data_IF_328992390361
#
_entry.id   IF_328992390361
#
_cell.length_a   1.000
_cell.length_b   1.000
_cell.length_c   1.000
_cell.angle_alpha   90.00
_cell.angle_beta   90.00
_cell.angle_gamma   90.00
#
_symmetry.space_group_name_H-M   'P 1'
#
loop_
_entity.id
_entity.type
_entity.pdbx_description
1 polymer ?
#
# COMPACT_ATOMS: atom_id res chain seq x y z
N UNK A 1 4.56 -41.84 8.00
CA UNK A 1 4.87 -41.54 6.44
C UNK A 1 3.64 -39.56 6.87
N UNK A 2 4.73 -39.42 8.28
CA UNK A 2 4.25 -38.45 8.80
C UNK A 2 5.79 -36.99 8.30
N UNK A 3 6.78 -37.67 8.64
CA UNK A 3 8.01 -37.28 8.76
C UNK A 3 9.10 -36.94 7.28
N UNK A 4 8.46 -37.67 6.01
CA UNK A 4 8.73 -37.68 5.12
C UNK A 4 7.93 -35.99 4.77
N UNK A 5 7.11 -35.38 4.60
CA UNK A 5 6.74 -34.62 3.81
C UNK A 5 7.57 -33.14 3.90
N UNK A 6 8.07 -33.29 5.71
CA UNK A 6 8.16 -31.60 5.84
C UNK A 6 9.54 -31.56 5.41
N UNK A 7 10.48 -32.46 5.21
CA UNK A 7 11.82 -32.41 4.43
C UNK A 7 11.56 -32.21 3.19
N UNK A 8 11.05 -32.28 2.50
CA UNK A 8 10.69 -31.94 1.18
C UNK A 8 10.01 -30.45 0.50
N UNK A 9 9.60 -30.02 1.45
CA UNK A 9 8.92 -28.70 1.58
C UNK A 9 10.05 -27.32 1.98
N UNK A 10 11.19 -28.09 2.86
CA UNK A 10 12.08 -27.10 3.42
C UNK A 10 13.69 -27.30 2.10
N UNK A 11 13.29 -28.36 1.46
CA UNK A 11 14.42 -28.26 0.50
C UNK A 11 14.03 -27.41 -1.09
N UNK A 12 12.65 -27.28 -1.04
CA UNK A 12 11.92 -26.58 -1.83
C UNK A 12 12.43 -24.80 -2.17
N UNK A 13 12.28 -24.12 -0.48
CA UNK A 13 12.45 -23.08 -0.30
C UNK A 13 14.08 -23.14 0.05
N UNK A 14 15.18 -23.25 -0.36
CA UNK A 14 16.18 -23.32 -0.73
C UNK A 14 16.79 -23.15 -2.04
N UNK A 15 15.99 -23.38 -2.68
CA UNK A 15 16.70 -23.32 -4.31
C UNK A 15 16.16 -21.88 -4.74
N UNK A 16 15.07 -21.55 -4.34
CA UNK A 16 14.37 -20.42 -4.59
C UNK A 16 14.86 -19.08 -4.39
N UNK A 17 15.77 -19.28 -2.98
CA UNK A 17 16.77 -18.13 -1.99
C UNK A 17 17.62 -18.14 -3.01
N UNK A 18 18.49 -18.88 -3.73
CA UNK A 18 19.29 -19.16 -4.02
C UNK A 18 19.80 -18.50 -5.89
N UNK A 19 18.44 -18.58 -6.39
CA UNK A 19 17.99 -18.18 -8.15
C UNK A 19 17.84 -16.55 -7.82
N UNK A 20 17.56 -16.00 -6.91
CA UNK A 20 17.59 -14.49 -6.80
C UNK A 20 18.74 -13.87 -6.27
N UNK A 21 20.07 -14.77 -5.88
CA UNK A 21 20.79 -13.45 -5.41
C UNK A 21 22.08 -14.16 -5.92
N UNK A 22 21.77 -14.25 -7.38
CA UNK A 22 23.02 -14.76 -8.33
C UNK A 22 23.33 -13.88 -9.52
N UNK A 23 22.81 -12.58 -9.73
CA UNK A 23 22.86 -11.57 -10.88
C UNK A 23 22.91 -10.17 -10.19
N UNK A 24 23.94 -9.71 -9.76
CA UNK A 24 24.24 -8.41 -10.27
C UNK A 24 25.57 -7.95 -8.97
N UNK A 25 26.79 -8.51 -9.71
CA UNK A 25 28.14 -8.09 -9.29
C UNK A 25 29.29 -7.45 -9.95
N UNK A 26 28.46 -6.81 -11.25
CA UNK A 26 30.01 -6.64 -12.25
C UNK A 26 30.65 -5.25 -11.39
N UNK A 27 31.88 -5.65 -11.15
CA UNK A 27 33.11 -5.01 -10.62
C UNK A 27 33.68 -3.93 -11.55
N UNK A 28 33.99 -2.94 -10.98
CA UNK A 28 34.68 -2.04 -11.76
C UNK A 28 35.92 -2.37 -11.84
N UNK A 29 36.51 -2.17 -12.81
CA UNK A 29 38.13 -2.74 -12.97
C UNK A 29 38.89 -1.15 -12.08
N UNK A 30 39.75 -1.65 -11.66
CA UNK A 30 41.01 -0.68 -11.43
C UNK A 30 41.98 -0.23 -12.82
N UNK A 31 42.13 1.43 -12.93
CA UNK A 31 43.20 1.71 -13.43
C UNK A 31 43.55 2.70 -12.20
N UNK A 32 45.40 2.69 -12.57
CA UNK A 32 45.92 3.35 -11.75
C UNK A 32 46.69 4.99 -12.58
N UNK A 33 46.79 5.64 -11.65
CA UNK A 33 47.84 6.39 -12.02
C UNK A 33 47.61 7.85 -13.23
N UNK A 34 47.64 9.04 -12.89
CA UNK A 34 48.98 9.94 -12.63
C UNK A 34 48.81 11.17 -12.04
N UNK A 35 49.41 11.85 -11.07
CA UNK A 35 49.75 13.20 -10.53
C UNK A 35 49.50 14.27 -11.47
N UNK A 36 49.04 15.27 -11.05
CA UNK A 36 49.83 16.38 -11.01
C UNK A 36 48.28 17.90 -10.68
N UNK A 37 48.98 18.67 -10.22
CA UNK A 37 48.85 20.38 -9.96
C UNK A 37 47.57 19.99 -9.00
N UNK A 38 47.46 20.60 -7.68
CA UNK A 38 47.94 22.27 -7.04
C UNK A 38 47.26 23.05 -6.76
N UNK A 39 46.51 23.45 -5.86
CA UNK A 39 45.91 24.69 -5.29
C UNK A 39 44.42 25.25 -5.82
N UNK A 40 43.76 24.78 -5.04
CA UNK A 40 42.48 25.72 -4.94
C UNK A 40 41.24 24.93 -3.57
N UNK A 41 42.62 24.92 -2.65
CA UNK A 41 41.80 24.11 -1.15
C UNK A 41 42.21 25.96 -0.52
N UNK A 42 41.00 26.31 -0.06
CA UNK A 42 40.71 27.82 0.98
C UNK A 42 39.38 28.72 0.73
N UNK A 43 38.79 28.58 -0.26
CA UNK A 43 37.52 28.94 -1.06
C UNK A 43 36.11 28.55 -0.16
N UNK A 44 35.73 27.36 -0.36
CA UNK A 44 34.72 27.00 -0.17
C UNK A 44 34.11 26.52 1.82
N UNK A 45 35.20 26.70 2.26
CA UNK A 45 34.95 26.56 3.84
C UNK A 45 34.00 27.39 4.43
N UNK A 46 33.98 28.65 3.62
CA UNK A 46 33.17 30.11 4.07
C UNK A 46 31.88 29.83 4.18
N UNK A 47 31.25 29.26 2.76
CA UNK A 47 29.78 28.87 2.46
C UNK A 47 28.76 27.65 2.97
N UNK A 48 29.57 26.78 3.26
CA UNK A 48 28.93 25.25 3.83
C UNK A 48 28.51 25.81 5.61
N UNK A 49 29.98 26.87 6.24
CA UNK A 49 29.31 27.17 7.24
C UNK A 49 28.29 28.25 7.66
N UNK A 50 27.47 29.08 6.86
CA UNK A 50 26.88 30.17 6.59
C UNK A 50 24.86 29.30 6.16
N UNK A 51 25.43 27.98 5.50
CA UNK A 51 24.23 27.11 5.25
C UNK A 51 23.95 25.86 6.31
N UNK A 52 24.83 25.79 7.03
CA UNK A 52 23.90 25.07 8.59
C UNK A 52 23.73 25.84 9.53
N UNK A 53 24.44 27.53 9.44
CA UNK A 53 23.66 28.18 10.30
C UNK A 53 22.36 29.13 10.43
N UNK A 54 21.82 28.89 8.71
CA UNK A 54 20.80 28.85 8.58
C UNK A 54 19.44 28.00 8.32
N UNK A 55 20.10 26.87 8.03
CA UNK A 55 19.19 25.47 8.65
C UNK A 55 18.65 25.28 9.89
N UNK A 56 19.74 25.44 10.60
CA UNK A 56 19.22 25.83 12.56
C UNK A 56 18.12 26.97 12.71
N UNK A 57 17.85 27.59 11.88
CA UNK A 57 17.14 29.00 12.17
C UNK A 57 15.94 28.87 11.75
N UNK A 58 15.30 27.85 10.74
CA UNK A 58 14.54 27.57 10.17
C UNK A 58 13.73 26.54 11.14
N UNK A 59 14.76 25.41 11.74
CA UNK A 59 13.74 24.07 12.58
C UNK A 59 13.77 24.91 14.03
N UNK A 60 13.00 25.96 14.32
CA UNK A 60 12.15 26.01 15.46
C UNK A 60 11.50 25.19 15.88
N UNK A 61 11.47 23.96 15.90
CA UNK A 61 10.81 23.48 16.09
C UNK A 61 9.90 23.55 17.75
N UNK A 62 8.41 24.08 17.24
CA UNK A 62 7.55 24.20 18.18
C UNK A 62 7.63 23.13 19.39
N UNK A 63 8.45 23.59 20.42
CA UNK A 63 8.61 22.36 21.53
C UNK A 63 7.20 22.44 22.16
N UNK A 64 6.19 21.72 21.92
CA UNK A 64 4.97 21.53 22.49
C UNK A 64 5.22 21.36 24.30
N UNK A 65 4.31 21.51 24.90
CA UNK A 65 4.80 21.04 25.92
C UNK A 65 4.10 19.84 26.44
N UNK A 66 4.59 18.89 27.22
CA UNK A 66 3.75 17.72 27.63
C UNK A 66 2.35 18.00 27.64
N UNK A 67 1.72 19.13 27.89
CA UNK A 67 0.04 18.50 28.23
C UNK A 67 -0.13 19.29 26.41
N UNK A 68 0.26 20.00 25.60
CA UNK A 68 -0.13 19.97 24.36
C UNK A 68 0.38 18.97 23.21
N UNK A 69 1.44 17.97 23.72
CA UNK A 69 1.45 16.78 23.24
C UNK A 69 0.60 15.48 23.88
N UNK A 70 0.55 15.43 24.75
CA UNK A 70 -1.11 14.74 25.29
C UNK A 70 -1.80 14.98 24.88
N UNK A 71 -2.89 16.79 24.95
CA UNK A 71 -4.05 16.81 23.68
C UNK A 71 -4.43 16.87 22.61
N UNK A 72 -2.96 16.33 22.24
CA UNK A 72 -2.85 16.39 20.53
C UNK A 72 -2.98 14.70 20.47
N UNK A 73 -1.83 14.09 21.57
CA UNK A 73 -2.32 12.61 21.27
C UNK A 73 -3.77 11.92 21.86
N UNK A 74 -4.29 12.65 22.31
CA UNK A 74 -5.49 12.73 22.69
C UNK A 74 -6.44 12.64 21.80
N UNK A 75 -6.36 13.98 21.05
CA UNK A 75 -7.16 14.47 19.59
C UNK A 75 -7.06 13.27 18.55
N UNK A 76 -5.65 12.82 18.18
CA UNK A 76 -5.17 11.60 17.67
C UNK A 76 -5.96 10.55 17.68
N UNK A 77 -6.34 9.82 18.65
CA UNK A 77 -6.59 9.23 19.47
C UNK A 77 -8.25 8.96 19.19
N UNK A 78 -8.72 9.89 19.31
CA UNK A 78 -10.11 10.44 19.07
C UNK A 78 -10.44 10.18 17.24
N UNK A 79 -9.56 10.96 16.65
CA UNK A 79 -9.82 11.55 15.41
C UNK A 79 -10.13 9.59 14.77
N UNK A 80 -8.99 9.07 15.75
CA UNK A 80 -8.41 7.46 15.46
C UNK A 80 -9.75 6.01 15.68
N UNK A 81 -10.05 6.52 17.01
CA UNK A 81 -11.38 5.94 16.83
C UNK A 81 -12.95 5.98 16.65
N UNK A 82 -12.81 7.49 15.93
CA UNK A 82 -13.92 7.66 15.11
C UNK A 82 -13.74 7.19 13.65
N UNK A 83 -12.87 7.14 12.99
CA UNK A 83 -12.30 6.35 11.86
C UNK A 83 -12.71 4.65 12.40
N UNK A 84 -12.47 4.19 13.25
CA UNK A 84 -12.86 2.90 13.56
C UNK A 84 -14.09 2.45 13.72
N UNK A 85 -15.26 3.25 13.47
CA UNK A 85 -16.62 2.98 13.72
C UNK A 85 -17.15 2.29 12.46
N UNK A 86 -18.05 1.52 12.69
CA UNK A 86 -18.58 0.64 11.77
C UNK A 86 -19.44 1.38 10.68
N UNK A 87 -19.85 2.26 11.18
CA UNK A 87 -20.83 3.77 10.37
C UNK A 87 -19.76 4.42 9.36
N UNK A 88 -18.92 5.22 9.79
CA UNK A 88 -18.14 5.76 9.47
C UNK A 88 -17.26 4.75 8.13
N UNK A 89 -16.86 3.50 8.26
CA UNK A 89 -16.52 2.69 7.41
C UNK A 89 -17.72 1.93 6.26
N UNK A 90 -18.78 2.23 6.67
CA UNK A 90 -19.67 2.27 5.36
C UNK A 90 -20.37 3.13 5.26
N UNK A 91 -19.89 4.53 5.47
CA UNK A 91 -20.44 5.92 4.58
C UNK A 91 -18.93 6.13 3.64
N UNK A 92 -17.63 5.34 3.47
CA UNK A 92 -16.75 5.22 2.95
C UNK A 92 -16.67 4.03 1.92
N UNK A 93 -17.15 2.97 2.32
CA UNK A 93 -17.57 1.89 1.10
C UNK A 93 -18.63 2.85 0.62
N UNK A 94 -19.76 3.36 0.99
CA UNK A 94 -20.89 3.87 -0.28
C UNK A 94 -20.42 4.95 -0.67
N UNK A 95 -19.39 5.75 -0.58
CA UNK A 95 -18.49 6.78 -1.65
C UNK A 95 -17.59 6.23 -2.54
N UNK A 96 -16.77 4.99 -2.06
CA UNK A 96 -16.17 4.39 -3.02
C UNK A 96 -16.64 3.76 -4.18
N UNK A 97 -18.24 3.39 -3.82
CA UNK A 97 -19.19 2.09 -4.93
C UNK A 97 -19.90 2.92 -5.74
N UNK A 98 -20.28 4.50 -5.13
CA UNK A 98 -20.81 5.58 -6.35
C UNK A 98 -20.28 5.68 -6.98
N UNK A 99 -18.79 5.92 -6.99
CA UNK A 99 -17.74 6.25 -7.75
C UNK A 99 -17.51 5.30 -8.72
N UNK A 100 -17.24 4.19 -8.78
CA UNK A 100 -16.91 2.86 -9.21
C UNK A 100 -18.43 2.08 -10.21
N UNK A 101 -19.23 2.21 -9.71
CA UNK A 101 -20.31 1.72 -9.85
C UNK A 101 -20.66 2.06 -11.44
N UNK A 102 -20.37 3.31 -11.70
CA UNK A 102 -20.75 3.61 -13.33
C UNK A 102 -19.77 2.93 -14.11
N UNK A 103 -18.77 2.63 -13.59
CA UNK A 103 -17.38 1.68 -14.81
C UNK A 103 -17.53 0.35 -14.38
N UNK A 104 -18.25 -0.30 -13.46
CA UNK A 104 -18.73 -1.31 -13.17
C UNK A 104 -19.59 -1.65 -14.52
N UNK A 105 -21.13 -1.00 -14.08
CA UNK A 105 -22.26 -1.01 -15.19
C UNK A 105 -21.57 -0.86 -16.32
N UNK A 106 -21.12 0.25 -17.42
CA UNK A 106 -20.49 0.17 -18.31
C UNK A 106 -19.35 -1.11 -19.25
N UNK A 107 -18.97 -2.18 -17.77
CA UNK A 107 -18.30 -3.36 -18.36
C UNK A 107 -19.63 -4.23 -18.55
N UNK A 108 -20.25 -4.43 -17.38
CA UNK A 108 -21.50 -5.45 -17.76
C UNK A 108 -21.89 -5.04 -18.64
N UNK A 109 -22.67 -4.16 -19.46
CA UNK A 109 -23.32 -3.57 -20.56
C UNK A 109 -22.41 -3.74 -21.69
N UNK A 110 -21.56 -3.80 -21.99
CA UNK A 110 -20.09 -4.26 -22.91
C UNK A 110 -20.74 -5.76 -22.97
N UNK A 111 -20.22 -6.62 -21.85
CA UNK A 111 -20.31 -7.66 -21.56
C UNK A 111 -21.66 -8.39 -21.63
N UNK A 112 -22.94 -7.44 -22.38
CA UNK A 112 -24.10 -8.19 -22.14
C UNK A 112 -24.47 -9.01 -21.24
N UNK A 113 -24.20 -8.64 -19.84
CA UNK A 113 -24.37 -9.24 -18.69
C UNK A 113 -25.90 -9.57 -18.71
N UNK A 114 -26.94 -10.30 -18.13
CA UNK A 114 -28.34 -10.51 -17.31
C UNK A 114 -28.05 -9.47 -16.42
N UNK A 115 -29.56 -9.23 -16.06
CA UNK A 115 -29.77 -7.92 -15.04
C UNK A 115 -29.31 -8.77 -13.79
N UNK A 116 -29.70 -9.59 -13.48
CA UNK A 116 -29.44 -11.04 -12.68
C UNK A 116 -28.17 -11.25 -12.14
N UNK A 117 -27.15 -11.74 -12.88
CA UNK A 117 -25.87 -11.84 -13.20
C UNK A 117 -24.61 -10.49 -12.85
N UNK A 118 -25.52 -9.39 -13.52
CA UNK A 118 -24.90 -7.91 -12.93
C UNK A 118 -25.40 -7.35 -11.41
N UNK A 119 -26.42 -7.77 -10.81
CA UNK A 119 -26.43 -7.55 -9.59
C UNK A 119 -25.84 -8.50 -8.80
N UNK A 120 -25.71 -9.57 -8.89
CA UNK A 120 -24.75 -10.62 -8.32
C UNK A 120 -23.44 -10.27 -8.16
N UNK A 121 -23.01 -9.91 -9.43
CA UNK A 121 -21.44 -9.59 -9.00
C UNK A 121 -20.88 -7.98 -8.40
N UNK A 122 -22.46 -7.29 -9.07
CA UNK A 122 -22.20 -6.12 -7.67
C UNK A 122 -22.29 -6.02 -6.07
N UNK A 123 -23.30 -7.15 -5.81
CA UNK A 123 -23.32 -7.17 -4.44
C UNK A 123 -21.75 -8.03 -4.02
N UNK A 124 -21.67 -9.16 -5.05
CA UNK A 124 -19.78 -9.63 -4.40
C UNK A 124 -19.23 -8.58 -4.29
N UNK A 125 -18.64 -8.04 -5.71
CA UNK A 125 -17.84 -6.66 -5.20
C UNK A 125 -18.32 -6.02 -4.15
N UNK A 126 -18.95 -5.44 -3.44
CA UNK A 126 -20.14 -4.67 -2.40
C UNK A 126 -19.44 -5.72 -1.11
N UNK A 127 -19.68 -6.80 -1.14
CA UNK A 127 -19.67 -7.95 -0.08
C UNK A 127 -17.83 -8.09 0.32
N UNK A 128 -16.97 -8.04 -0.79
CA UNK A 128 -15.48 -7.56 -0.54
C UNK A 128 -15.11 -6.95 -0.17
N UNK A 129 -15.54 -6.00 -0.54
CA UNK A 129 -14.93 -4.32 -0.10
C UNK A 129 -15.28 -3.56 1.21
N UNK A 130 -16.80 -4.16 1.46
CA UNK A 130 -17.23 -4.36 3.11
C UNK A 130 -16.39 -4.93 3.88
N UNK A 131 -16.19 -6.51 3.57
CA UNK A 131 -15.03 -7.47 4.69
C UNK A 131 -13.87 -6.72 4.64
N UNK A 132 -13.49 -6.30 3.45
CA UNK A 132 -11.94 -5.69 3.71
C UNK A 132 -12.17 -4.25 4.35
N UNK A 133 -12.91 -3.26 4.63
CA UNK A 133 -13.62 -1.87 5.73
C UNK A 133 -13.25 -2.78 6.87
N UNK A 134 -14.37 -3.86 7.42
CA UNK A 134 -14.72 -4.44 8.43
C UNK A 134 -12.85 -5.02 8.92
N UNK A 135 -12.17 -5.27 7.98
CA UNK A 135 -10.67 -5.86 8.60
C UNK A 135 -9.70 -4.82 9.14
N UNK A 136 -10.38 -3.57 8.73
CA UNK A 136 -9.44 -2.72 9.57
C UNK A 136 -9.61 -2.21 10.76
N UNK A 137 -11.13 -2.33 11.39
CA UNK A 137 -11.35 -2.30 13.12
C UNK A 137 -11.18 -3.61 13.86
N UNK A 138 -10.51 -3.98 13.12
CA UNK A 138 -10.38 -5.36 13.99
C UNK A 138 -9.16 -4.83 15.14
N UNK A 139 -9.49 -5.22 16.50
CA UNK A 139 -8.25 -4.97 17.22
C UNK A 139 -7.13 -6.07 16.99
N UNK A 140 -7.48 -6.72 16.54
CA UNK A 140 -6.32 -8.29 16.83
C UNK A 140 -5.13 -7.87 15.45
N UNK A 141 -5.57 -6.29 14.81
CA UNK A 141 -4.46 -5.92 13.77
C UNK A 141 -3.15 -5.31 14.23
N UNK A 142 -3.78 -4.92 15.38
CA UNK A 142 -2.09 -4.00 16.37
C UNK A 142 -1.26 -5.10 16.83
N UNK A 143 -1.19 -6.46 17.27
CA UNK A 143 -0.30 -7.15 17.60
C UNK A 143 0.09 -8.11 16.55
N UNK A 144 1.76 -7.94 16.63
CA UNK A 144 2.48 -8.20 15.83
C UNK A 144 2.46 -10.18 15.40
N UNK A 145 2.35 -10.66 16.14
CA UNK A 145 2.29 -12.08 16.22
C UNK A 145 0.94 -12.67 15.59
N UNK A 146 -0.35 -12.21 15.73
CA UNK A 146 -1.55 -11.85 14.99
C UNK A 146 -1.46 -11.29 13.71
N UNK A 147 -0.84 -9.90 13.61
CA UNK A 147 -0.51 -9.40 12.30
C UNK A 147 -0.21 -10.63 11.89
N UNK A 148 0.65 -11.55 11.32
CA UNK A 148 0.94 -11.99 10.59
C UNK A 148 -0.36 -13.13 10.05
N UNK A 149 -0.81 -14.20 11.24
CA UNK A 149 -1.67 -14.53 10.93
C UNK A 149 -3.17 -14.23 10.17
N UNK A 150 -3.65 -12.60 10.90
CA UNK A 150 -4.28 -11.62 10.59
C UNK A 150 -4.73 -11.40 8.95
N UNK A 151 -2.83 -11.09 8.79
CA UNK A 151 -2.37 -10.89 7.21
C UNK A 151 -2.40 -12.00 5.92
N UNK A 152 -2.44 -13.39 6.93
CA UNK A 152 -2.93 -14.93 5.55
C UNK A 152 -3.85 -14.92 5.39
N UNK A 153 -4.61 -14.63 6.63
CA UNK A 153 -6.62 -14.69 6.77
C UNK A 153 -6.81 -13.66 5.29
N UNK A 154 -6.48 -12.46 5.60
CA UNK A 154 -7.16 -11.10 5.09
C UNK A 154 -6.82 -11.73 3.68
N UNK A 155 -5.19 -11.99 3.09
CA UNK A 155 -4.79 -12.35 1.95
C UNK A 155 -5.86 -13.88 1.24
N UNK A 156 -6.11 -14.69 2.11
CA UNK A 156 -6.53 -15.87 2.05
C UNK A 156 -8.24 -16.02 1.70
N UNK A 157 -9.06 -15.08 2.46
CA UNK A 157 -10.21 -14.21 1.95
C UNK A 157 -9.96 -13.55 0.71
N UNK A 158 -9.44 -12.71 -0.12
CA UNK A 158 -9.12 -11.75 -1.08
C UNK A 158 -9.00 -13.16 -2.38
N UNK A 159 -8.57 -13.94 -1.65
CA UNK A 159 -8.05 -14.81 -3.34
C UNK A 159 -9.57 -15.94 -3.28
N UNK A 160 -10.24 -15.86 -2.36
CA UNK A 160 -11.60 -16.43 -2.48
C UNK A 160 -12.81 -16.33 -3.48
N UNK A 161 -12.61 -14.43 -3.12
CA UNK A 161 -13.64 -13.53 -3.51
C UNK A 161 -13.20 -13.07 -5.05
N UNK A 162 -11.87 -13.04 -5.30
CA UNK A 162 -11.51 -13.02 -6.43
C UNK A 162 -11.32 -14.24 -7.82
N UNK A 163 -11.24 -15.52 -7.11
CA UNK A 163 -11.59 -16.78 -7.74
C UNK A 163 -12.91 -16.73 -7.98
N UNK A 164 -14.07 -16.31 -6.82
CA UNK A 164 -15.31 -16.49 -7.56
C UNK A 164 -15.86 -15.52 -8.29
N UNK A 165 -15.29 -14.17 -8.21
CA UNK A 165 -15.60 -13.82 -9.27
C UNK A 165 -14.83 -13.90 -10.55
N UNK A 166 -13.62 -13.93 -10.98
CA UNK A 166 -13.27 -15.13 -12.07
C UNK A 166 -13.99 -15.87 -12.53
N UNK A 167 -14.59 -17.16 -11.74
CA UNK A 167 -15.19 -18.17 -12.29
C UNK A 167 -16.74 -17.51 -12.54
N UNK A 168 -16.91 -16.34 -12.21
CA UNK A 168 -18.48 -16.04 -12.23
C UNK A 168 -18.29 -15.22 -14.26
N UNK A 169 -17.34 -14.49 -14.06
CA UNK A 169 -17.20 -13.49 -15.36
C UNK A 169 -16.29 -13.99 -16.33
N UNK A 170 -15.44 -14.98 -15.95
CA UNK A 170 -14.45 -15.40 -16.84
C UNK A 170 -13.17 -14.68 -16.24
N UNK A 171 -11.93 -15.19 -16.55
CA UNK A 171 -10.53 -14.58 -16.05
C UNK A 171 -10.53 -13.11 -17.22
N UNK A 172 -10.69 -13.33 -18.08
CA UNK A 172 -10.75 -11.75 -19.21
C UNK A 172 -11.21 -10.73 -18.77
N UNK A 173 -12.53 -11.02 -18.40
CA UNK A 173 -13.37 -10.03 -17.87
C UNK A 173 -13.39 -9.96 -16.33
N UNK A 174 -12.73 -11.09 -15.79
CA UNK A 174 -12.28 -10.14 -14.08
C UNK A 174 -10.57 -9.74 -14.00
N UNK A 175 -9.85 -9.45 -15.37
CA UNK A 175 -9.00 -8.60 -15.37
C UNK A 175 -8.98 -7.17 -15.71
N UNK A 176 -9.90 -7.20 -16.74
CA UNK A 176 -11.20 -5.97 -16.96
C UNK A 176 -11.73 -5.54 -15.86
N UNK A 177 -12.19 -6.18 -15.12
CA UNK A 177 -12.46 -5.49 -13.86
C UNK A 177 -11.82 -5.30 -12.74
N UNK A 178 -10.86 -5.68 -13.04
CA UNK A 178 -9.39 -5.21 -11.76
C UNK A 178 -9.15 -4.26 -12.46
N UNK A 179 -8.58 -3.87 -13.94
CA UNK A 179 -7.89 -2.93 -14.10
C UNK A 179 -8.93 -2.11 -13.86
N UNK A 180 -10.19 -1.61 -13.97
CA UNK A 180 -11.19 -0.50 -13.24
C UNK A 180 -10.87 0.09 -12.29
N UNK A 181 -10.63 -1.12 -11.06
CA UNK A 181 -10.74 -0.89 -9.42
C UNK A 181 -8.75 -0.20 -9.91
N UNK A 182 -8.26 -0.70 -10.22
CA UNK A 182 -6.65 -0.31 -10.62
C UNK A 182 -6.34 0.78 -10.94
N UNK A 183 -7.16 1.45 -11.87
CA UNK A 183 -7.23 3.07 -12.81
C UNK A 183 -7.73 3.93 -11.58
N UNK A 184 -9.04 3.62 -10.47
CA UNK A 184 -9.53 4.36 -9.63
C UNK A 184 -8.82 4.38 -8.69
N UNK A 185 -7.98 3.69 -8.37
CA UNK A 185 -7.39 3.60 -7.19
C UNK A 185 -6.14 4.88 -7.53
N UNK A 186 -5.77 4.31 -8.46
CA UNK A 186 -4.41 5.19 -9.07
C UNK A 186 -5.23 6.81 -9.14
N UNK A 187 -5.93 7.29 -9.69
CA UNK A 187 -6.60 8.79 -9.81
C UNK A 187 -6.95 9.35 -8.15
N UNK A 188 -7.11 8.06 -7.41
CA UNK A 188 -7.69 8.91 -6.10
C UNK A 188 -5.95 8.90 -5.44
N UNK A 189 -4.80 8.11 -5.62
CA UNK A 189 -3.81 8.34 -5.07
C UNK A 189 -3.23 9.56 -5.84
N UNK A 190 -3.08 10.55 -6.97
CA UNK A 190 -3.10 11.28 -7.35
C UNK A 190 -3.62 12.28 -7.06
N UNK A 191 -5.22 12.64 -7.09
CA UNK A 191 -5.62 13.77 -6.23
C UNK A 191 -5.14 13.52 -4.63
N UNK A 192 -4.99 12.58 -3.89
CA UNK A 192 -4.27 13.26 -2.74
C UNK A 192 -3.29 13.23 -2.91
N UNK A 193 -2.50 13.19 -3.78
CA UNK A 193 -0.55 13.91 -3.59
C UNK A 193 -1.17 15.25 -4.12
N UNK A 194 -2.00 15.87 -5.18
CA UNK A 194 -2.44 17.15 -5.32
C UNK A 194 -2.91 17.72 -3.95
N UNK A 195 -3.79 17.86 -3.49
CA UNK A 195 -4.61 17.99 -2.29
C UNK A 195 -3.29 18.23 -1.02
N UNK A 196 -2.40 17.16 -1.00
CA UNK A 196 -1.44 17.57 0.04
C UNK A 196 -0.01 18.76 -0.85
N UNK A 197 -0.29 18.89 -1.46
CA UNK A 197 0.75 19.83 -2.67
C UNK A 197 1.95 18.95 -2.80
N UNK A 198 1.82 17.75 -2.86
CA UNK A 198 3.37 16.67 -2.97
C UNK A 198 3.23 16.35 -4.20
N UNK A 199 2.58 17.07 -5.65
CA UNK A 199 2.75 17.29 -6.68
C UNK A 199 4.22 18.60 -7.23
N UNK A 200 5.30 17.57 -7.10
CA UNK A 200 6.58 18.51 -7.85
C UNK A 200 7.01 17.99 -9.24
#
# INVERSE_FOLDING_TARGET
>A
MRLIVALVVAASILTVLLYHFGQHNEAPQKVGNSSAATSKEISNVTEVAKAKQQVSAKSAKTRMTPEEMKKKEAELLSRMAKLTEPEEARKKLQSTMARREPGYRALFDAWQLDPQTSQKIMQMIWDRDWEQELWILRPEASNVETSRASSEEKRGKKYLWDSHLADLIGDERFRRLRKVEDDDQASMEIQFRKIRGLDD
#
